data_IF_700962575571
#
_entry.id   IF_700962575571
#
_cell.length_a   1.000
_cell.length_b   1.000
_cell.length_c   1.000
_cell.angle_alpha   90.00
_cell.angle_beta   90.00
_cell.angle_gamma   90.00
#
_symmetry.space_group_name_H-M   'P 1'
#
loop_
_entity.id
_entity.type
_entity.pdbx_description
1 polymer ?
#
# COMPACT_ATOMS: atom_id res chain seq x y z
N UNK A 1 -20.67 69.33 25.57
CA UNK A 1 -22.10 68.63 25.47
C UNK A 1 -21.89 68.35 23.83
N UNK A 2 -22.47 67.06 23.83
CA UNK A 2 -23.56 66.36 24.51
C UNK A 2 -22.62 64.50 24.93
N UNK A 3 -22.52 64.14 26.22
CA UNK A 3 -22.08 62.48 26.15
C UNK A 3 -23.24 61.55 25.62
N UNK A 4 -23.62 60.86 25.05
CA UNK A 4 -24.12 59.47 24.72
C UNK A 4 -23.44 58.50 25.06
N UNK A 5 -24.04 57.91 26.07
CA UNK A 5 -24.10 56.27 26.28
C UNK A 5 -24.40 55.46 25.28
N UNK A 6 -23.25 54.10 24.92
CA UNK A 6 -24.08 52.96 24.53
C UNK A 6 -23.52 51.55 24.97
N UNK A 7 -23.63 51.22 25.94
CA UNK A 7 -24.05 50.00 26.33
C UNK A 7 -24.64 48.72 24.96
N UNK A 8 -23.60 48.04 24.77
CA UNK A 8 -24.79 46.88 24.78
C UNK A 8 -23.75 45.77 24.66
N UNK A 9 -23.80 44.32 25.61
CA UNK A 9 -24.01 43.03 25.06
C UNK A 9 -22.36 42.62 24.84
N UNK A 10 -22.12 41.66 26.32
CA UNK A 10 -21.13 40.55 26.40
C UNK A 10 -21.91 39.56 25.65
N UNK A 11 -21.39 39.21 24.91
CA UNK A 11 -22.35 37.75 23.64
C UNK A 11 -21.27 36.48 24.80
N UNK A 12 -21.82 35.76 25.18
CA UNK A 12 -20.98 34.73 25.66
C UNK A 12 -21.20 33.85 25.03
N UNK A 13 -19.99 33.44 24.37
CA UNK A 13 -19.28 32.38 23.31
C UNK A 13 -19.34 31.18 24.03
N UNK A 14 -20.44 30.23 24.21
CA UNK A 14 -20.48 28.58 24.69
C UNK A 14 -19.59 28.16 23.48
N UNK A 15 -18.66 27.69 23.81
CA UNK A 15 -17.55 26.65 23.03
C UNK A 15 -18.26 25.36 23.02
N UNK A 16 -19.67 24.70 22.51
CA UNK A 16 -19.61 23.35 21.96
C UNK A 16 -18.48 22.99 21.76
N UNK A 17 -17.87 21.98 22.67
CA UNK A 17 -16.22 20.90 22.15
C UNK A 17 -17.23 19.71 21.84
N UNK A 18 -17.83 19.65 20.45
CA UNK A 18 -17.92 18.36 19.46
C UNK A 18 -16.89 17.78 19.76
N UNK A 19 -16.96 16.61 20.90
CA UNK A 19 -16.33 15.32 20.79
C UNK A 19 -16.56 15.19 19.37
N UNK A 20 -15.49 15.32 18.50
CA UNK A 20 -15.04 14.12 17.40
C UNK A 20 -14.48 13.07 18.41
N UNK A 21 -15.50 11.72 18.07
CA UNK A 21 -15.49 10.36 18.47
C UNK A 21 -14.83 10.13 16.99
N UNK A 22 -13.21 10.17 16.92
CA UNK A 22 -12.38 9.08 16.05
C UNK A 22 -13.39 7.90 15.40
N UNK A 23 -14.01 8.01 14.26
CA UNK A 23 -14.56 7.12 13.49
C UNK A 23 -13.70 5.28 13.82
N UNK A 24 -12.64 5.44 14.17
CA UNK A 24 -11.63 4.56 14.30
C UNK A 24 -12.10 3.16 15.18
N UNK A 25 -12.92 3.36 15.92
CA UNK A 25 -13.79 2.05 16.33
C UNK A 25 -14.71 1.95 15.47
N UNK A 26 -14.26 1.30 13.97
CA UNK A 26 -14.70 0.25 13.36
C UNK A 26 -14.13 -0.95 14.07
N UNK A 27 -14.97 -1.29 15.32
CA UNK A 27 -15.10 -2.33 15.95
C UNK A 27 -15.34 -3.57 14.12
N UNK A 28 -14.85 -4.74 14.08
CA UNK A 28 -15.26 -5.84 14.08
C UNK A 28 -16.03 -6.47 14.70
N UNK A 29 -17.17 -5.65 15.33
CA UNK A 29 -18.25 -5.95 15.88
C UNK A 29 -18.93 -6.44 14.57
N UNK A 30 -18.84 -7.83 14.28
CA UNK A 30 -20.18 -8.63 13.92
C UNK A 30 -21.17 -8.37 15.54
N UNK A 31 -21.86 -7.23 14.94
CA UNK A 31 -22.67 -7.14 16.12
C UNK A 31 -22.84 -8.57 16.67
N UNK A 32 -22.84 -8.65 18.03
CA UNK A 32 -22.49 -9.95 18.41
C UNK A 32 -24.56 -10.43 19.00
N UNK A 33 -24.85 -9.93 18.33
CA UNK A 33 -26.19 -9.80 18.02
C UNK A 33 -27.29 -9.90 16.32
N UNK A 34 -26.22 -10.08 15.69
CA UNK A 34 -26.85 -9.89 14.01
C UNK A 34 -26.85 -11.89 13.89
N UNK A 35 -28.45 -12.10 13.40
CA UNK A 35 -28.19 -13.54 13.38
C UNK A 35 -27.54 -14.13 12.22
N UNK A 36 -27.85 -13.13 11.18
CA UNK A 36 -26.92 -13.39 10.40
C UNK A 36 -25.27 -13.90 10.39
N UNK A 37 -24.48 -14.78 10.49
CA UNK A 37 -22.76 -15.44 10.44
C UNK A 37 -22.65 -15.76 8.79
N UNK A 38 -20.88 -15.57 8.74
CA UNK A 38 -20.27 -16.38 8.14
C UNK A 38 -19.58 -16.87 8.98
N UNK A 39 -19.37 -18.36 8.83
CA UNK A 39 -18.49 -19.05 9.63
C UNK A 39 -17.33 -19.70 8.86
N UNK A 40 -16.00 -19.43 9.08
CA UNK A 40 -15.23 -20.18 8.26
C UNK A 40 -14.27 -21.46 9.13
N UNK A 41 -14.03 -22.63 8.56
CA UNK A 41 -12.90 -23.47 9.50
C UNK A 41 -11.81 -23.21 10.04
N UNK A 42 -11.45 -22.29 9.05
CA UNK A 42 -9.94 -21.36 9.00
C UNK A 42 -9.76 -19.55 8.90
N UNK A 43 -9.60 -18.80 9.60
CA UNK A 43 -9.48 -17.66 9.50
C UNK A 43 -7.80 -16.53 9.17
N UNK A 44 -7.46 -17.73 9.56
CA UNK A 44 -5.77 -16.94 9.88
C UNK A 44 -4.75 -17.91 9.00
N UNK A 45 -3.89 -17.96 8.25
CA UNK A 45 -2.64 -18.42 7.85
C UNK A 45 -1.27 -17.49 7.31
N UNK A 46 -0.60 -18.98 7.68
CA UNK A 46 0.62 -18.13 7.91
C UNK A 46 1.07 -17.86 5.61
N UNK A 47 1.96 -17.11 5.51
CA UNK A 47 2.50 -16.76 4.37
C UNK A 47 3.45 -17.29 4.26
N UNK A 48 3.72 -18.09 2.86
CA UNK A 48 4.59 -18.54 3.07
C UNK A 48 5.41 -18.11 0.69
N UNK A 49 6.02 -18.80 0.44
CA UNK A 49 6.40 -18.69 -1.23
C UNK A 49 5.43 -18.87 -2.01
N UNK A 50 5.33 -18.55 -3.45
CA UNK A 50 4.61 -18.88 -4.04
C UNK A 50 5.28 -20.02 -4.81
N UNK A 51 4.86 -21.50 -5.30
CA UNK A 51 5.39 -22.81 -5.60
C UNK A 51 4.71 -22.72 -7.01
N UNK A 52 5.20 -23.40 -8.07
CA UNK A 52 4.68 -23.86 -9.14
C UNK A 52 3.67 -25.27 -8.81
N UNK A 53 3.82 -25.76 -7.62
CA UNK A 53 2.85 -27.12 -7.27
C UNK A 53 1.82 -26.91 -6.85
N UNK A 54 1.68 -25.59 -6.69
CA UNK A 54 0.07 -25.20 -5.84
C UNK A 54 0.13 -24.80 -4.49
N UNK A 55 1.56 -25.82 -3.36
CA UNK A 55 1.51 -25.75 -2.29
C UNK A 55 0.79 -24.94 -1.41
N UNK A 56 1.03 -23.19 -2.11
CA UNK A 56 0.67 -22.45 -1.53
C UNK A 56 -0.58 -22.27 -1.30
N UNK A 57 -1.66 -22.65 -2.23
CA UNK A 57 -2.79 -22.38 -2.35
C UNK A 57 -3.62 -24.10 -0.95
N UNK A 58 -4.84 -23.38 -0.27
CA UNK A 58 -5.40 -23.83 0.65
C UNK A 58 -6.61 -23.52 -0.12
N UNK A 59 -7.46 -24.92 0.14
CA UNK A 59 -8.88 -24.96 0.20
C UNK A 59 -9.30 -24.82 1.70
N UNK A 60 -10.68 -24.27 2.01
CA UNK A 60 -11.26 -24.34 3.11
C UNK A 60 -12.51 -24.00 2.93
N UNK A 61 -13.28 -24.71 4.05
CA UNK A 61 -14.60 -24.67 3.99
C UNK A 61 -15.14 -23.27 4.86
N UNK A 62 -16.62 -22.99 4.42
CA UNK A 62 -17.36 -21.79 5.26
C UNK A 62 -18.81 -22.54 4.91
N UNK A 63 -19.74 -21.77 5.82
CA UNK A 63 -20.77 -22.07 6.02
C UNK A 63 -21.82 -20.29 6.49
N UNK A 64 -22.21 -20.19 5.60
CA UNK A 64 -23.27 -18.58 5.71
C UNK A 64 -24.65 -19.54 6.88
N UNK A 65 -25.15 -19.11 8.07
CA UNK A 65 -26.02 -19.21 8.42
C UNK A 65 -26.56 -18.10 8.96
N UNK A 66 -28.22 -18.18 9.41
CA UNK A 66 -29.54 -17.14 9.70
C UNK A 66 -29.88 -17.62 11.46
N UNK A 67 -29.62 -16.92 12.30
CA UNK A 67 -29.90 -17.67 13.68
C UNK A 67 -28.99 -19.20 13.33
N UNK A 68 -29.84 -20.09 13.90
CA UNK A 68 -29.35 -21.78 13.60
C UNK A 68 -29.47 -22.49 12.30
N UNK A 69 -30.57 -21.84 11.65
CA UNK A 69 -30.84 -22.26 10.05
C UNK A 69 -29.46 -22.13 9.12
N UNK A 70 -29.40 -22.73 8.32
CA UNK A 70 -28.42 -22.47 6.72
C UNK A 70 -29.33 -21.85 5.74
N UNK A 71 -28.31 -20.97 5.33
CA UNK A 71 -29.07 -20.29 4.09
C UNK A 71 -28.38 -20.70 2.56
N UNK A 72 -29.19 -21.44 2.47
CA UNK A 72 -28.77 -22.05 0.75
C UNK A 72 -29.17 -20.70 -0.25
N UNK A 73 -28.12 -21.39 -1.11
CA UNK A 73 -28.78 -20.28 -2.12
C UNK A 73 -28.06 -18.75 -2.89
N UNK A 74 -27.42 -18.32 -1.30
CA UNK A 74 -27.13 -17.03 -1.40
C UNK A 74 -25.49 -16.97 -1.61
N UNK A 75 -25.04 -15.75 -2.43
CA UNK A 75 -23.62 -15.90 -2.99
C UNK A 75 -22.72 -15.06 -2.27
N UNK A 76 -22.19 -15.56 -1.79
CA UNK A 76 -20.78 -15.27 -1.24
C UNK A 76 -19.56 -14.86 -2.28
N UNK A 77 -18.80 -13.47 -1.83
CA UNK A 77 -17.44 -13.84 -2.44
C UNK A 77 -16.57 -12.80 -1.47
N UNK A 78 -15.16 -12.92 -1.69
CA UNK A 78 -14.14 -12.73 -1.12
C UNK A 78 -13.94 -11.66 -1.84
N UNK A 79 -13.73 -10.33 -1.14
CA UNK A 79 -13.36 -9.08 -1.71
C UNK A 79 -14.07 -8.53 -3.12
N UNK A 80 -14.04 -7.49 -3.50
CA UNK A 80 -15.08 -6.98 -4.38
C UNK A 80 -14.48 -7.66 -6.01
N UNK A 81 -13.69 -7.95 -6.31
CA UNK A 81 -13.10 -8.77 -7.54
C UNK A 81 -13.34 -10.04 -7.50
N UNK A 82 -12.97 -11.25 -6.37
CA UNK A 82 -12.90 -12.14 -6.19
C UNK A 82 -13.95 -13.33 -6.89
N UNK A 83 -13.92 -14.33 -7.23
CA UNK A 83 -14.90 -15.10 -7.59
C UNK A 83 -16.44 -15.41 -6.67
N UNK A 84 -17.33 -15.20 -7.17
CA UNK A 84 -18.86 -15.47 -6.77
C UNK A 84 -18.92 -16.71 -6.32
N UNK A 85 -19.36 -17.13 -5.76
CA UNK A 85 -19.78 -18.99 -4.68
C UNK A 85 -20.76 -18.99 -4.42
N UNK A 86 -21.66 -19.73 -4.93
CA UNK A 86 -22.97 -20.25 -4.56
C UNK A 86 -22.89 -20.83 -2.78
N UNK A 87 -23.60 -20.49 -2.20
CA UNK A 87 -23.80 -21.46 -0.54
C UNK A 87 -25.16 -22.72 -0.99
N UNK A 88 -24.63 -24.04 -0.66
CA UNK A 88 -25.44 -25.31 -0.80
C UNK A 88 -26.59 -25.29 0.10
N UNK A 89 -27.80 -26.65 -0.14
CA UNK A 89 -28.65 -26.61 0.88
C UNK A 89 -28.29 -26.76 2.34
N UNK A 90 -27.09 -26.60 2.69
CA UNK A 90 -26.96 -26.81 4.59
C UNK A 90 -25.87 -25.73 4.56
N UNK A 91 -25.80 -25.14 3.57
CA UNK A 91 -25.67 -23.13 3.76
C UNK A 91 -23.87 -23.47 3.55
N UNK A 92 -23.08 -24.49 3.16
CA UNK A 92 -21.89 -24.07 3.12
C UNK A 92 -21.08 -23.90 1.81
N UNK A 93 -20.19 -23.74 1.59
CA UNK A 93 -19.71 -23.24 0.51
C UNK A 93 -17.65 -23.18 0.65
N UNK A 94 -17.25 -23.30 -0.53
CA UNK A 94 -15.58 -24.12 -0.74
C UNK A 94 -14.92 -22.46 -1.44
N UNK A 95 -13.76 -21.73 -0.75
CA UNK A 95 -12.89 -21.06 -1.53
C UNK A 95 -11.31 -21.43 -1.75
N UNK A 96 -10.62 -21.14 -2.25
CA UNK A 96 -9.28 -20.77 -2.15
C UNK A 96 -8.68 -19.97 -1.92
N UNK A 97 -7.73 -19.98 -0.62
CA UNK A 97 -6.66 -19.22 -0.19
C UNK A 97 -5.27 -19.13 -0.88
N UNK A 98 -5.15 -18.23 -0.96
CA UNK A 98 -3.90 -18.18 -1.89
C UNK A 98 -2.75 -17.41 -0.72
N UNK A 99 -1.65 -18.54 -0.21
CA UNK A 99 -0.96 -18.00 0.72
C UNK A 99 0.98 -17.29 0.43
N UNK A 100 0.39 -17.29 -0.93
CA UNK A 100 1.42 -16.48 -1.33
C UNK A 100 1.80 -15.05 -0.93
N UNK A 101 0.47 -13.94 -0.67
CA UNK A 101 0.15 -12.65 -0.44
C UNK A 101 -0.28 -12.43 1.08
N UNK A 102 0.63 -11.71 1.59
CA UNK A 102 0.06 -11.12 2.37
C UNK A 102 -1.51 -10.38 2.56
N UNK A 103 -2.34 -10.72 2.87
CA UNK A 103 -3.34 -9.64 2.77
C UNK A 103 -4.36 -9.93 4.05
N UNK A 104 -5.42 -8.92 3.77
CA UNK A 104 -6.41 -9.25 5.22
C UNK A 104 -7.77 -8.66 3.93
N UNK A 105 -8.73 -9.95 3.59
CA UNK A 105 -9.70 -10.28 3.08
C UNK A 105 -10.75 -10.28 3.91
N UNK A 106 -12.04 -9.81 3.39
CA UNK A 106 -13.35 -9.96 3.77
C UNK A 106 -14.01 -10.92 2.73
N UNK A 107 -14.64 -12.26 3.71
CA UNK A 107 -15.78 -13.06 2.44
C UNK A 107 -16.64 -11.67 3.04
N UNK A 108 -18.00 -11.71 1.95
CA UNK A 108 -18.95 -11.08 2.39
C UNK A 108 -20.28 -12.03 1.39
N UNK A 109 -21.20 -11.93 2.03
CA UNK A 109 -22.67 -11.86 0.97
C UNK A 109 -22.56 -10.92 0.22
N UNK A 110 -22.97 -11.16 -1.37
CA UNK A 110 -23.05 -10.16 -2.42
C UNK A 110 -24.21 -10.28 -2.76
N UNK A 111 -24.82 -11.23 -2.70
CA UNK A 111 -26.72 -11.58 -3.39
C UNK A 111 -27.19 -12.63 -2.58
N UNK A 112 -28.69 -12.40 -2.07
CA UNK A 112 -29.77 -12.98 -1.70
C UNK A 112 -30.95 -13.23 -2.39
N UNK A 113 -31.30 -12.84 -3.50
CA UNK A 113 -32.11 -12.66 -4.77
C UNK A 113 -32.80 -14.50 -4.59
N UNK A 114 -31.41 -15.15 -4.79
CA UNK A 114 -32.22 -16.43 -5.05
C UNK A 114 -32.07 -17.41 -3.53
N UNK A 115 -31.46 -16.73 -2.43
CA UNK A 115 -31.50 -16.93 -1.11
C UNK A 115 -32.14 -18.16 -0.29
N UNK A 116 -32.43 -19.12 0.18
CA UNK A 116 -33.44 -19.86 1.07
C UNK A 116 -33.36 -19.82 1.97
N UNK A 117 -34.47 -20.04 3.25
CA UNK A 117 -33.91 -20.62 4.81
C UNK A 117 -35.33 -21.48 4.90
N UNK A 118 -34.71 -22.62 5.60
CA UNK A 118 -35.85 -23.59 5.41
C UNK A 118 -36.40 -23.99 3.96
N UNK A 119 -36.02 -24.09 2.66
CA UNK A 119 -36.38 -24.31 1.88
C UNK A 119 -37.50 -23.32 1.22
N UNK A 120 -37.80 -21.84 2.24
CA UNK A 120 -38.58 -20.69 1.61
C UNK A 120 -37.50 -19.53 1.40
N UNK A 121 -38.21 -18.54 0.37
CA UNK A 121 -37.49 -17.23 0.14
C UNK A 121 -37.25 -16.40 1.24
N UNK A 122 -35.98 -15.89 1.12
CA UNK A 122 -35.85 -15.00 2.34
C UNK A 122 -36.75 -13.65 2.26
N UNK A 123 -36.96 -13.27 3.52
CA UNK A 123 -37.94 -11.91 3.93
C UNK A 123 -37.29 -10.95 3.75
N UNK A 124 -36.99 -9.73 3.72
CA UNK A 124 -36.34 -7.78 3.27
C UNK A 124 -35.17 -7.69 4.61
N UNK A 125 -35.72 -8.06 6.23
CA UNK A 125 -35.32 -8.09 7.24
C UNK A 125 -34.13 -9.49 7.30
N UNK A 126 -34.28 -10.42 6.94
CA UNK A 126 -33.03 -10.83 7.14
C UNK A 126 -32.74 -10.97 6.02
N UNK A 127 -32.46 -10.83 4.42
CA UNK A 127 -31.91 -10.46 3.33
C UNK A 127 -31.15 -9.09 3.71
N UNK A 128 -31.26 -8.01 4.48
CA UNK A 128 -30.46 -6.85 4.59
C UNK A 128 -29.81 -7.20 5.81
N UNK A 129 -29.86 -8.37 6.74
CA UNK A 129 -28.80 -8.58 7.98
C UNK A 129 -27.85 -9.65 6.94
N UNK A 130 -28.03 -10.95 6.35
CA UNK A 130 -27.19 -11.28 5.53
C UNK A 130 -25.92 -10.71 4.71
N UNK A 131 -26.74 -9.36 3.89
CA UNK A 131 -25.85 -8.77 3.21
C UNK A 131 -24.89 -7.93 4.00
N UNK A 132 -25.11 -7.36 4.91
CA UNK A 132 -24.23 -7.27 6.32
C UNK A 132 -22.96 -8.05 6.80
N UNK A 133 -23.29 -9.86 6.77
CA UNK A 133 -22.59 -10.47 7.20
C UNK A 133 -21.19 -10.61 6.26
N UNK A 134 -20.47 -10.43 7.21
CA UNK A 134 -19.20 -10.74 6.96
C UNK A 134 -17.81 -11.79 7.42
N UNK A 135 -17.04 -12.66 7.16
CA UNK A 135 -16.05 -12.88 7.73
C UNK A 135 -15.12 -12.54 7.70
N UNK A 136 -13.67 -12.61 8.15
CA UNK A 136 -12.24 -11.91 7.86
C UNK A 136 -11.32 -13.49 7.97
N UNK A 137 -10.56 -13.18 6.59
CA UNK A 137 -9.79 -14.08 6.40
C UNK A 137 -7.76 -13.00 6.20
N UNK A 138 -6.97 -13.65 7.49
CA UNK A 138 -5.80 -12.86 6.95
C UNK A 138 -4.64 -13.77 6.78
N UNK A 139 -3.79 -13.47 5.91
CA UNK A 139 -2.49 -14.03 5.06
C UNK A 139 -1.47 -13.17 5.75
N UNK A 140 -0.73 -13.75 6.51
CA UNK A 140 0.74 -13.15 7.49
C UNK A 140 2.00 -14.13 7.65
N UNK A 141 2.91 -13.19 7.90
CA UNK A 141 4.07 -13.61 8.44
C UNK A 141 4.01 -13.52 10.25
N UNK A 142 4.00 -14.50 10.90
CA UNK A 142 4.01 -14.43 12.58
C UNK A 142 5.42 -13.41 13.00
N UNK A 143 4.89 -12.72 13.34
CA UNK A 143 5.78 -11.76 14.53
C UNK A 143 6.03 -12.33 15.88
N UNK A 144 7.14 -12.17 16.12
CA UNK A 144 7.81 -12.72 17.73
C UNK A 144 8.43 -11.54 18.14
N UNK A 145 8.13 -11.02 19.20
CA UNK A 145 8.19 -10.55 20.39
C UNK A 145 9.90 -10.95 20.83
N UNK A 146 10.85 -10.41 20.43
CA UNK A 146 12.31 -10.85 21.04
C UNK A 146 12.51 -10.56 22.48
N UNK A 147 12.61 -9.42 22.54
CA UNK A 147 12.85 -8.16 23.98
C UNK A 147 11.68 -7.16 23.87
N UNK A 148 11.48 -6.26 25.07
CA UNK A 148 11.51 -4.84 25.03
C UNK A 148 11.87 -4.57 25.59
N UNK A 149 12.57 -3.27 25.98
CA UNK A 149 13.64 -2.43 27.09
C UNK A 149 13.13 -1.04 27.05
N UNK A 150 13.51 -0.10 28.04
CA UNK A 150 13.52 1.25 27.91
C UNK A 150 14.66 1.84 26.89
N UNK A 151 14.25 2.69 26.09
CA UNK A 151 14.82 3.78 25.46
C UNK A 151 16.13 4.13 26.38
N UNK A 152 17.22 4.08 25.47
CA UNK A 152 18.19 4.92 25.81
C UNK A 152 18.62 6.72 26.00
N UNK A 153 17.75 6.75 24.99
CA UNK A 153 17.68 8.37 24.74
C UNK A 153 16.40 8.67 25.30
N UNK A 154 15.53 7.82 26.21
CA UNK A 154 14.15 8.37 26.07
C UNK A 154 13.19 7.15 27.28
N UNK A 155 13.41 8.00 28.71
CA UNK A 155 12.86 6.69 29.46
C UNK A 155 11.28 6.67 29.63
N UNK A 156 10.89 7.66 28.65
CA UNK A 156 9.20 7.33 28.81
C UNK A 156 9.33 6.42 27.21
N UNK A 157 9.91 6.32 26.16
CA UNK A 157 9.84 5.12 25.66
C UNK A 157 10.24 4.04 25.96
N UNK A 158 9.64 2.60 25.25
CA UNK A 158 10.64 1.69 24.96
C UNK A 158 11.01 1.38 23.36
N UNK A 159 12.17 0.42 23.57
CA UNK A 159 12.51 -0.11 22.05
C UNK A 159 11.74 -1.67 22.13
N UNK A 160 11.07 -1.76 21.34
CA UNK A 160 10.57 -3.12 20.97
C UNK A 160 11.82 -3.91 19.63
N UNK A 161 11.99 -5.15 20.24
CA UNK A 161 12.92 -5.70 19.09
C UNK A 161 11.88 -6.81 18.60
N UNK A 162 11.38 -6.89 17.94
CA UNK A 162 10.78 -7.49 16.76
C UNK A 162 11.11 -8.75 15.50
N UNK A 163 11.03 -9.85 15.06
CA UNK A 163 10.95 -10.70 14.25
C UNK A 163 9.83 -11.11 13.58
N UNK A 164 10.00 -10.87 12.26
CA UNK A 164 9.11 -11.39 10.65
C UNK A 164 9.39 -12.92 11.17
N UNK A 165 8.61 -13.84 11.19
CA UNK A 165 9.50 -14.85 10.88
C UNK A 165 9.28 -16.27 9.60
N UNK A 166 9.97 -16.18 9.29
CA UNK A 166 9.67 -16.55 7.58
C UNK A 166 10.09 -18.14 8.03
N UNK A 167 9.64 -18.65 6.46
CA UNK A 167 9.93 -20.15 6.37
C UNK A 167 11.41 -20.33 6.03
N UNK A 168 11.70 -22.03 6.65
CA UNK A 168 12.94 -22.25 6.07
C UNK A 168 13.53 -21.82 4.88
N UNK A 169 12.50 -22.34 3.52
CA UNK A 169 12.43 -22.44 2.56
C UNK A 169 11.98 -21.05 1.65
N UNK A 170 11.43 -20.19 2.55
CA UNK A 170 10.64 -18.92 1.94
C UNK A 170 11.70 -18.14 1.78
N UNK A 171 11.17 -17.21 0.73
CA UNK A 171 12.44 -16.22 0.51
C UNK A 171 11.32 -14.91 0.20
N UNK A 172 11.63 -13.71 1.00
CA UNK A 172 10.71 -12.30 1.08
C UNK A 172 11.51 -11.45 0.99
N UNK A 173 11.13 -10.68 -0.10
CA UNK A 173 11.96 -9.09 -0.29
C UNK A 173 11.91 -8.16 0.69
N UNK A 174 12.49 -8.10 1.85
CA UNK A 174 12.31 -6.92 2.95
C UNK A 174 12.49 -5.84 1.94
N UNK A 175 12.32 -4.61 2.50
CA UNK A 175 11.96 -3.69 2.22
C UNK A 175 13.22 -2.85 1.66
N UNK A 176 13.69 -2.30 0.59
CA UNK A 176 14.74 -2.09 -0.04
C UNK A 176 14.75 -1.37 -1.27
N UNK A 177 16.33 -1.08 -1.66
CA UNK A 177 15.94 0.01 -3.15
C UNK A 177 15.50 -0.49 -4.51
N UNK A 178 14.62 -0.68 -5.20
CA UNK A 178 13.87 -1.17 -5.93
C UNK A 178 13.91 -0.52 -7.11
N UNK A 179 13.37 0.56 -7.52
CA UNK A 179 14.00 1.50 -8.71
C UNK A 179 14.60 2.50 -8.16
N UNK A 180 15.08 3.53 -9.89
CA UNK A 180 15.71 5.16 -9.58
C UNK A 180 14.79 5.97 -10.19
N UNK A 181 14.76 6.96 -10.04
CA UNK A 181 13.71 8.10 -10.66
C UNK A 181 14.37 8.56 -12.06
N UNK A 182 14.09 8.80 -13.11
CA UNK A 182 14.14 9.85 -14.18
C UNK A 182 13.23 10.80 -13.87
N UNK A 183 13.28 11.50 -13.56
CA UNK A 183 12.07 13.13 -13.75
C UNK A 183 12.84 14.32 -14.68
N UNK A 184 12.09 15.10 -15.14
CA UNK A 184 12.67 16.08 -16.09
C UNK A 184 11.73 16.92 -16.58
N UNK A 185 11.65 18.08 -17.36
CA UNK A 185 11.02 18.78 -18.19
C UNK A 185 11.05 18.52 -19.98
N UNK A 186 10.03 19.13 -20.50
CA UNK A 186 10.27 18.73 -21.55
C UNK A 186 9.49 20.20 -22.16
N UNK A 187 10.55 21.16 -22.73
CA UNK A 187 9.82 22.26 -23.46
C UNK A 187 10.14 22.32 -25.12
N UNK A 188 9.42 23.47 -25.31
CA UNK A 188 9.52 23.93 -26.98
C UNK A 188 10.96 24.70 -27.30
N UNK A 189 11.18 24.94 -28.59
CA UNK A 189 11.88 25.43 -29.01
C UNK A 189 12.45 27.10 -28.35
N UNK A 190 11.44 27.50 -28.48
CA UNK A 190 11.51 29.09 -27.11
C UNK A 190 11.45 29.39 -25.66
N UNK A 191 11.51 27.99 -25.56
CA UNK A 191 11.39 27.32 -23.40
C UNK A 191 10.33 27.55 -22.66
N UNK A 192 9.25 27.28 -23.72
CA UNK A 192 7.98 26.93 -23.11
C UNK A 192 7.72 25.83 -22.88
N UNK A 193 7.14 25.22 -21.61
CA UNK A 193 6.82 23.74 -21.60
C UNK A 193 5.42 23.34 -22.34
N UNK A 194 6.03 22.36 -22.46
CA UNK A 194 5.18 21.20 -23.45
C UNK A 194 4.18 20.26 -22.97
N UNK A 195 3.08 19.99 -22.55
CA UNK A 195 2.20 19.10 -22.49
C UNK A 195 1.92 18.27 -22.92
N UNK A 196 1.53 16.94 -22.49
CA UNK A 196 1.08 15.67 -22.73
C UNK A 196 1.87 15.17 -23.56
N UNK A 197 3.70 15.81 -23.62
CA UNK A 197 4.70 15.16 -24.04
C UNK A 197 4.77 13.30 -23.43
N UNK A 198 5.28 12.21 -24.15
CA UNK A 198 6.12 11.39 -23.43
C UNK A 198 7.53 11.34 -23.66
N UNK A 199 8.07 10.57 -22.99
CA UNK A 199 9.81 10.95 -22.70
C UNK A 199 9.77 8.92 -22.39
N UNK A 200 10.43 8.61 -23.48
CA UNK A 200 11.01 7.03 -23.75
C UNK A 200 12.08 6.88 -23.59
N UNK A 201 12.31 5.63 -22.79
CA UNK A 201 13.64 5.05 -22.97
C UNK A 201 13.66 3.92 -23.35
N UNK A 202 14.56 3.45 -24.00
CA UNK A 202 14.43 2.38 -24.73
C UNK A 202 15.90 1.35 -25.06
N UNK A 203 15.99 0.26 -24.71
CA UNK A 203 17.47 0.03 -24.77
C UNK A 203 17.95 0.01 -26.33
N UNK A 204 19.09 -0.28 -26.58
CA UNK A 204 19.57 -0.90 -27.99
C UNK A 204 19.65 -1.48 -28.85
N UNK A 205 18.66 -2.57 -27.83
CA UNK A 205 18.27 -4.18 -28.72
C UNK A 205 16.86 -4.36 -28.20
N UNK A 206 16.00 -3.20 -28.43
CA UNK A 206 14.55 -2.69 -28.88
C UNK A 206 13.51 -3.11 -27.97
N UNK A 207 13.94 -3.64 -26.56
CA UNK A 207 13.05 -3.73 -25.23
C UNK A 207 13.05 -2.67 -24.77
N UNK A 208 11.77 -2.15 -25.09
CA UNK A 208 11.24 -0.92 -23.91
C UNK A 208 11.67 -0.74 -22.72
N UNK A 209 12.27 -0.01 -21.98
CA UNK A 209 12.53 -0.07 -20.73
C UNK A 209 12.23 0.92 -19.89
N UNK A 210 11.53 2.25 -20.22
CA UNK A 210 10.68 2.80 -19.23
C UNK A 210 9.85 4.02 -20.19
N UNK A 211 8.78 4.25 -19.71
CA UNK A 211 7.86 5.09 -20.78
C UNK A 211 7.41 6.25 -19.65
N UNK A 212 7.46 7.51 -19.38
CA UNK A 212 7.10 8.55 -18.54
C UNK A 212 5.19 8.27 -18.69
N UNK A 213 5.13 8.93 -17.21
CA UNK A 213 3.72 9.96 -17.63
C UNK A 213 3.70 10.86 -17.98
N UNK A 214 2.86 11.00 -18.89
CA UNK A 214 2.30 12.00 -19.59
C UNK A 214 2.81 13.42 -19.14
N UNK A 215 3.58 14.51 -19.76
CA UNK A 215 3.79 15.75 -18.73
C UNK A 215 2.98 16.57 -18.62
N UNK A 216 2.95 17.06 -17.39
CA UNK A 216 2.04 17.87 -16.75
C UNK A 216 2.05 19.70 -17.57
N UNK A 217 0.99 20.54 -17.37
CA UNK A 217 0.89 21.97 -17.87
C UNK A 217 2.39 22.41 -17.50
N UNK A 218 3.47 21.99 -16.58
CA UNK A 218 4.83 22.49 -16.52
C UNK A 218 5.35 21.93 -17.06
N UNK A 219 5.24 20.96 -18.34
CA UNK A 219 6.13 20.33 -18.88
C UNK A 219 6.90 19.04 -18.31
N UNK A 220 6.09 18.87 -16.67
CA UNK A 220 7.54 17.92 -16.17
C UNK A 220 6.49 16.34 -16.12
N UNK A 221 7.98 15.98 -16.10
CA UNK A 221 7.38 14.18 -16.43
C UNK A 221 8.19 13.68 -15.38
N UNK A 222 7.97 12.42 -15.12
CA UNK A 222 8.51 11.08 -14.97
C UNK A 222 8.75 9.68 -15.20
N UNK A 223 9.50 8.86 -14.84
CA UNK A 223 9.55 7.50 -15.12
C UNK A 223 10.76 6.80 -13.83
N UNK A 224 10.31 5.46 -13.88
CA UNK A 224 10.99 4.88 -12.77
C UNK A 224 11.43 3.84 -13.80
N UNK A 225 12.99 2.84 -13.52
CA UNK A 225 14.12 2.21 -14.21
C UNK A 225 14.54 1.70 -12.96
N UNK A 226 15.16 0.08 -13.40
CA UNK A 226 15.81 -0.69 -12.63
C UNK A 226 17.53 0.09 -13.41
N UNK A 227 18.39 -0.11 -12.16
CA UNK A 227 19.86 0.47 -12.52
C UNK A 227 20.35 -0.76 -13.53
N UNK A 228 20.44 -0.92 -14.96
CA UNK A 228 21.50 -1.70 -15.59
C UNK A 228 22.25 -0.46 -16.33
N UNK A 229 23.53 -1.16 -15.95
CA UNK A 229 24.71 -0.40 -17.20
C UNK A 229 24.56 -0.59 -18.48
N UNK A 230 23.95 0.07 -19.31
CA UNK A 230 23.09 0.32 -20.33
C UNK A 230 22.80 1.32 -21.11
N UNK A 231 23.48 1.29 -22.13
CA UNK A 231 23.46 2.51 -23.08
C UNK A 231 21.85 2.48 -23.59
N UNK A 232 20.94 3.30 -23.65
CA UNK A 232 19.79 3.77 -23.83
C UNK A 232 19.07 4.76 -25.02
N UNK A 233 18.67 4.61 -26.07
CA UNK A 233 18.01 5.43 -27.06
C UNK A 233 16.71 6.25 -25.67
N UNK A 234 16.77 7.87 -26.18
CA UNK A 234 15.78 8.56 -26.11
C UNK A 234 15.09 8.68 -26.83
N UNK A 235 13.52 8.94 -26.49
CA UNK A 235 12.90 9.15 -27.48
C UNK A 235 11.54 9.89 -26.78
N UNK A 236 11.34 11.28 -27.52
CA UNK A 236 9.96 11.95 -27.20
C UNK A 236 9.04 12.34 -28.20
N UNK A 237 7.61 12.14 -27.28
CA UNK A 237 6.38 12.14 -28.72
C UNK A 237 5.86 13.19 -27.86
N UNK A 238 5.49 13.68 -29.03
CA UNK A 238 4.44 14.86 -29.03
C UNK A 238 3.09 14.78 -29.90
N UNK A 239 2.10 14.03 -29.14
CA UNK A 239 1.01 13.88 -30.33
C UNK A 239 1.16 12.70 -31.15
N UNK A 240 1.69 13.23 -32.48
CA UNK A 240 2.27 12.69 -33.82
C UNK A 240 3.82 12.85 -33.88
N UNK A 241 4.49 13.45 -33.53
CA UNK A 241 5.86 13.76 -33.96
C UNK A 241 6.28 12.92 -32.88
N UNK A 242 7.86 12.33 -33.36
CA UNK A 242 8.50 11.41 -32.40
C UNK A 242 10.04 12.46 -32.68
N UNK A 243 10.58 12.38 -31.47
CA UNK A 243 11.83 13.45 -31.40
C UNK A 243 12.96 11.99 -30.87
N UNK A 244 14.24 12.19 -31.55
CA UNK A 244 15.06 11.24 -30.66
C UNK A 244 16.58 11.49 -31.31
N UNK A 245 17.90 11.22 -30.53
CA UNK A 245 19.02 11.45 -30.56
C UNK A 245 19.27 11.49 -31.78
N UNK A 246 20.82 11.87 -31.89
CA UNK A 246 21.63 11.85 -33.17
C UNK A 246 22.02 10.03 -34.19
N UNK A 247 22.24 9.88 -34.76
CA UNK A 247 22.55 8.60 -34.93
C UNK A 247 23.78 8.24 -34.30
N UNK A 248 23.56 7.21 -33.65
CA UNK A 248 24.58 6.19 -33.25
C UNK A 248 25.06 7.26 -31.69
N UNK A 249 24.34 7.92 -30.98
CA UNK A 249 24.02 8.42 -29.82
C UNK A 249 22.88 7.60 -28.61
N UNK A 250 23.51 7.50 -27.46
CA UNK A 250 22.80 6.93 -27.01
C UNK A 250 22.69 7.60 -25.11
N UNK A 251 22.24 7.42 -24.67
CA UNK A 251 22.09 7.74 -22.90
C UNK A 251 22.73 6.69 -22.11
N UNK A 252 23.90 7.17 -21.78
CA UNK A 252 24.28 6.38 -20.68
C UNK A 252 24.09 6.43 -18.82
N UNK A 253 23.08 5.85 -18.83
CA UNK A 253 22.31 6.25 -17.46
C UNK A 253 23.08 5.37 -16.37
N UNK A 254 23.72 6.61 -15.02
CA UNK A 254 24.50 5.45 -14.42
C UNK A 254 23.60 4.76 -13.24
N UNK A 255 24.55 3.95 -12.72
CA UNK A 255 24.00 2.79 -11.86
C UNK A 255 23.82 3.72 -10.26
N UNK A 256 22.22 3.22 -10.09
CA UNK A 256 21.73 3.57 -8.45
C UNK A 256 21.72 4.24 -8.19
N UNK A 257 21.45 5.40 -8.98
CA UNK A 257 21.45 7.09 -9.32
C UNK A 257 20.17 7.43 -9.98
N UNK A 258 19.54 8.15 -9.50
CA UNK A 258 18.14 8.93 -10.13
C UNK A 258 18.42 9.91 -10.93
N UNK A 259 18.31 10.35 -11.64
CA UNK A 259 18.47 11.36 -12.80
C UNK A 259 17.97 12.47 -13.12
N UNK A 260 17.89 13.65 -13.50
CA UNK A 260 17.01 14.35 -13.85
C UNK A 260 17.60 14.76 -15.48
N UNK A 261 16.44 15.08 -16.16
CA UNK A 261 16.80 15.27 -17.86
C UNK A 261 15.74 16.30 -18.30
N UNK A 262 16.55 17.38 -18.78
CA UNK A 262 15.80 18.43 -19.23
C UNK A 262 16.02 18.46 -20.70
N UNK A 263 14.99 18.49 -21.27
CA UNK A 263 14.64 18.72 -22.93
C UNK A 263 14.18 19.82 -23.14
N UNK A 264 15.09 20.56 -24.42
CA UNK A 264 14.13 21.28 -25.22
C UNK A 264 14.09 21.18 -26.63
N UNK A 265 13.16 20.87 -27.70
CA UNK A 265 12.80 19.88 -28.72
C UNK A 265 12.98 21.44 -29.26
N UNK A 266 13.97 20.72 -30.73
CA UNK A 266 14.05 21.88 -31.51
C UNK A 266 12.93 22.62 -32.79
N UNK A 267 13.32 23.54 -33.04
CA UNK A 267 11.99 24.54 -33.45
C UNK A 267 12.02 23.97 -35.08
N UNK A 268 12.90 22.65 -35.89
CA UNK A 268 12.77 22.56 -37.03
C UNK A 268 12.79 21.15 -37.24
N UNK A 269 12.57 19.96 -37.31
CA UNK A 269 13.40 18.21 -37.80
C UNK A 269 12.63 18.32 -36.41
N UNK A 270 13.69 16.75 -36.16
CA UNK A 270 12.96 16.13 -35.43
C UNK A 270 13.71 15.16 -34.28
N UNK A 271 15.17 15.68 -34.95
CA UNK A 271 16.80 15.26 -33.97
C UNK A 271 17.23 15.74 -32.92
N UNK A 272 17.21 15.32 -31.67
CA UNK A 272 17.53 16.52 -30.51
C UNK A 272 18.91 16.97 -30.94
N UNK A 273 19.51 17.61 -29.97
CA UNK A 273 20.79 18.21 -29.92
C UNK A 273 21.24 17.35 -29.17
N UNK A 274 22.15 16.72 -29.11
CA UNK A 274 22.47 16.18 -27.99
C UNK A 274 23.60 16.89 -26.29
N UNK A 275 23.69 18.49 -26.90
CA UNK A 275 24.11 18.93 -26.17
C UNK A 275 23.45 20.23 -25.07
N UNK A 276 23.57 20.97 -24.21
CA UNK A 276 23.06 21.97 -23.79
C UNK A 276 22.64 22.97 -24.29
N UNK A 277 21.87 24.11 -24.48
CA UNK A 277 20.73 23.91 -23.32
C UNK A 277 19.73 22.49 -24.12
N UNK A 278 19.98 22.08 -25.00
CA UNK A 278 19.10 21.22 -25.62
C UNK A 278 18.44 20.17 -25.02
N UNK A 279 19.74 19.26 -24.01
CA UNK A 279 19.94 18.07 -23.29
C UNK A 279 20.42 17.90 -22.46
N UNK A 280 20.04 17.86 -20.91
CA UNK A 280 20.98 18.59 -19.59
C UNK A 280 20.50 17.61 -19.27
N UNK A 281 21.75 16.76 -18.58
CA UNK A 281 21.61 15.57 -17.81
C UNK A 281 22.15 15.87 -16.85
N UNK A 282 21.55 15.40 -15.11
CA UNK A 282 22.01 15.73 -14.05
C UNK A 282 21.82 14.87 -13.42
N UNK A 283 22.52 14.17 -12.14
CA UNK A 283 22.04 13.24 -11.15
C UNK A 283 20.88 14.03 -10.33
N UNK A 284 20.33 12.79 -9.42
CA UNK A 284 19.43 12.91 -8.49
C UNK A 284 19.32 12.45 -7.86
N UNK A 285 18.62 12.80 -6.11
CA UNK A 285 18.21 12.14 -5.52
C UNK A 285 17.55 11.62 -5.12
N UNK A 286 17.74 10.03 -4.08
CA UNK A 286 16.11 9.45 -4.08
C UNK A 286 16.43 8.02 -4.98
N UNK A 287 15.58 7.15 -4.31
CA UNK A 287 14.97 6.06 -4.95
C UNK A 287 13.60 5.53 -4.79
N UNK A 288 13.06 4.78 -4.85
CA UNK A 288 11.66 3.82 -5.45
C UNK A 288 12.69 2.90 -4.30
N UNK A 289 11.48 2.25 -3.11
CA UNK A 289 11.76 1.40 -2.51
C UNK A 289 10.60 0.70 -2.11
N UNK A 290 10.98 -0.69 -2.35
CA UNK A 290 9.69 -1.51 -2.32
C UNK A 290 9.93 -2.39 -1.22
N UNK A 291 9.17 -3.40 -0.56
CA UNK A 291 9.60 -4.97 -0.14
C UNK A 291 8.38 -4.91 0.88
N UNK A 292 8.28 -6.07 1.96
CA UNK A 292 7.69 -6.40 3.37
C UNK A 292 7.60 -5.17 4.85
N UNK A 293 6.94 -4.64 5.16
CA UNK A 293 7.44 -3.82 6.26
C UNK A 293 6.42 -4.48 7.30
N UNK A 294 6.69 -4.25 8.45
CA UNK A 294 5.52 -4.36 9.78
C UNK A 294 5.90 -3.07 10.34
N UNK A 295 4.47 -2.84 11.23
CA UNK A 295 4.52 -1.52 11.89
C UNK A 295 3.22 -1.90 13.01
N UNK A 296 2.78 -1.04 13.59
CA UNK A 296 1.93 -1.11 14.83
C UNK A 296 0.45 0.01 14.18
N UNK A 297 -0.55 -1.26 14.65
CA UNK A 297 -2.18 -0.29 14.07
C UNK A 297 -2.10 0.41 15.62
N UNK A 298 -1.48 1.64 15.67
CA UNK A 298 -1.96 2.81 16.77
C UNK A 298 -2.76 4.05 15.74
N UNK A 299 -3.88 4.49 17.09
CA UNK A 299 -4.58 5.74 16.73
C UNK A 299 -3.93 6.64 15.92
N UNK A 300 -4.13 7.20 14.64
CA UNK A 300 -3.45 8.40 13.56
C UNK A 300 -3.06 9.16 14.71
N UNK A 301 -1.88 9.83 14.16
CA UNK A 301 -0.92 10.82 14.99
C UNK A 301 -0.36 10.55 16.22
N UNK A 302 -0.13 9.17 16.79
CA UNK A 302 0.31 8.93 17.67
C UNK A 302 2.05 8.14 17.20
N UNK A 303 3.21 8.98 17.47
CA UNK A 303 4.11 8.86 17.25
C UNK A 303 4.64 7.64 18.01
N UNK A 304 5.40 7.06 16.60
CA UNK A 304 6.48 5.59 16.77
C UNK A 304 7.43 5.65 15.38
N UNK A 305 8.83 5.35 15.89
CA UNK A 305 9.61 4.80 14.38
C UNK A 305 9.99 3.27 14.62
N UNK A 306 10.12 2.82 13.11
CA UNK A 306 10.43 1.63 12.89
C UNK A 306 11.43 1.44 12.30
N UNK A 307 12.52 0.57 12.28
CA UNK A 307 13.69 0.11 11.55
C UNK A 307 13.16 -0.78 10.17
N UNK A 308 13.65 -0.90 9.06
CA UNK A 308 13.99 -1.57 7.89
C UNK A 308 13.93 -2.82 8.25
N UNK A 309 13.41 -4.07 8.33
CA UNK A 309 13.80 -5.20 8.86
C UNK A 309 15.44 -5.71 8.09
N UNK A 310 15.76 -6.41 8.62
CA UNK A 310 17.04 -7.03 8.10
C UNK A 310 16.70 -8.51 7.10
N UNK A 311 17.83 -8.91 6.72
CA UNK A 311 16.97 -10.21 5.71
C UNK A 311 16.65 -11.44 6.92
N UNK A 312 17.20 -11.57 7.70
CA UNK A 312 16.54 -12.70 8.98
C UNK A 312 14.98 -12.16 9.36
N UNK A 313 14.45 -10.98 8.92
CA UNK A 313 13.18 -10.31 9.34
C UNK A 313 13.00 -9.34 10.78
N UNK A 314 14.40 -9.21 11.08
CA UNK A 314 14.64 -8.52 12.50
C UNK A 314 14.14 -7.14 12.51
N UNK A 315 13.94 -6.50 13.18
CA UNK A 315 13.14 -5.08 13.31
C UNK A 315 13.02 -4.59 14.78
N UNK A 316 13.37 -2.75 14.94
CA UNK A 316 13.13 -2.65 16.04
C UNK A 316 11.74 -1.43 16.22
N UNK A 317 11.44 -1.54 16.81
CA UNK A 317 9.92 -0.15 17.01
C UNK A 317 10.26 0.66 18.29
N UNK A 318 10.10 2.10 18.03
CA UNK A 318 10.55 2.96 19.59
C UNK A 318 9.13 3.96 19.52
N UNK A 319 8.83 3.63 20.63
CA UNK A 319 7.42 4.00 20.72
C UNK A 319 6.84 4.63 22.34
N UNK A 320 5.94 4.99 22.40
CA UNK A 320 6.07 5.42 24.12
C UNK A 320 5.57 4.35 25.16
N UNK A 321 5.92 4.20 26.02
CA UNK A 321 5.71 3.18 27.02
C UNK A 321 3.91 2.91 26.98
N UNK A 322 3.02 4.29 27.60
CA UNK A 322 1.97 4.29 27.54
C UNK A 322 1.68 3.52 26.39
N UNK A 323 1.74 3.69 24.76
CA UNK A 323 1.00 3.36 23.69
C UNK A 323 1.23 1.81 23.55
N UNK A 324 2.74 1.51 23.91
CA UNK A 324 3.22 -0.46 24.10
C UNK A 324 2.33 -0.66 25.08
N UNK A 325 1.59 -0.29 26.41
CA UNK A 325 0.92 -1.17 27.47
C UNK A 325 -0.38 -1.06 27.17
N UNK A 326 -1.10 -0.98 25.87
CA UNK A 326 -2.77 -0.57 24.93
C UNK A 326 -2.25 -2.14 24.06
N UNK A 327 -1.09 -2.82 24.13
CA UNK A 327 -1.17 -4.34 23.42
C UNK A 327 -1.35 -4.06 21.90
N UNK A 328 -0.97 -2.68 21.28
CA UNK A 328 -1.28 -2.68 19.89
C UNK A 328 -1.33 -3.77 19.04
N UNK A 329 -2.00 -4.07 17.97
CA UNK A 329 -1.83 -5.37 17.18
C UNK A 329 -1.28 -5.12 16.30
N UNK A 330 0.10 -5.69 16.11
CA UNK A 330 1.23 -5.44 14.71
C UNK A 330 0.04 -5.65 12.89
N UNK A 331 0.33 -5.10 11.97
CA UNK A 331 0.11 -5.03 10.75
C UNK A 331 1.68 -5.19 10.33
N UNK A 332 1.38 -5.79 8.38
CA UNK A 332 2.31 -6.37 7.62
C UNK A 332 1.15 -5.40 6.58
N UNK A 333 2.59 -4.64 5.74
CA UNK A 333 2.25 -4.46 4.58
C UNK A 333 3.47 -4.49 3.52
N UNK A 334 2.98 -4.28 2.31
CA UNK A 334 4.44 -4.20 0.83
C UNK A 334 3.98 -3.10 1.04
N UNK A 335 4.85 -2.22 0.88
CA UNK A 335 5.20 -0.44 0.65
C UNK A 335 5.78 -0.31 -0.69
N UNK A 336 5.48 0.32 -1.74
CA UNK A 336 6.15 0.89 -2.39
C UNK A 336 6.59 2.53 -2.90
N UNK A 337 7.37 3.20 -2.26
CA UNK A 337 7.29 4.32 -2.18
C UNK A 337 8.73 5.07 -2.46
N UNK A 338 8.76 6.29 -3.14
CA UNK A 338 10.36 7.20 -3.45
C UNK A 338 10.41 7.51 -2.05
N UNK A 339 11.84 7.92 -1.86
CA UNK A 339 12.36 8.51 -0.77
C UNK A 339 12.95 9.58 -1.21
N UNK A 340 13.20 10.64 -1.48
CA UNK A 340 14.14 12.38 -2.22
C UNK A 340 14.87 12.52 -0.78
N UNK A 341 15.80 11.59 -1.08
CA UNK A 341 17.20 11.87 0.42
C UNK A 341 18.06 11.11 -0.90
N UNK A 342 19.66 11.80 -0.30
CA UNK A 342 20.88 11.33 -0.31
C UNK A 342 21.54 9.93 -0.04
N UNK A 343 21.34 10.15 1.22
CA UNK A 343 21.32 8.80 2.02
C UNK A 343 20.52 7.30 1.16
N UNK A 344 21.18 6.58 1.15
CA UNK A 344 20.26 5.41 0.59
C UNK A 344 20.00 4.76 2.45
N UNK A 345 18.41 4.43 2.27
CA UNK A 345 17.79 3.53 3.37
C UNK A 345 18.39 2.20 3.27
N UNK A 346 18.73 1.48 4.51
CA UNK A 346 19.18 0.06 4.34
C UNK A 346 18.67 -0.51 5.68
N UNK A 347 18.88 -1.95 5.78
CA UNK A 347 18.40 -2.89 6.90
C UNK A 347 18.97 -1.82 8.02
N UNK A 348 17.85 -1.62 8.94
CA UNK A 348 18.62 -1.37 10.54
C UNK A 348 18.08 0.83 10.25
N UNK A 349 18.16 1.03 9.29
CA UNK A 349 17.58 2.27 9.31
C UNK A 349 16.15 2.97 9.86
N UNK A 350 16.12 3.65 10.72
CA UNK A 350 14.76 4.15 10.83
C UNK A 350 13.74 4.80 9.76
N UNK A 351 12.70 4.36 9.69
CA UNK A 351 11.81 5.10 8.79
C UNK A 351 11.19 6.24 9.03
N UNK A 352 11.22 7.19 8.70
CA UNK A 352 10.18 8.49 8.90
C UNK A 352 8.84 8.42 9.25
N UNK A 353 8.40 8.81 10.81
CA UNK A 353 6.94 8.25 11.34
C UNK A 353 5.97 8.57 10.34
N UNK A 354 5.66 9.59 9.90
CA UNK A 354 5.02 9.55 8.52
C UNK A 354 5.06 8.46 7.58
N UNK A 355 5.49 7.26 7.13
CA UNK A 355 6.21 6.68 6.19
C UNK A 355 5.18 5.63 6.13
N UNK A 356 4.92 4.97 7.11
CA UNK A 356 4.27 3.64 7.66
C UNK A 356 3.05 3.68 8.36
N UNK A 357 1.62 3.13 7.48
CA UNK A 357 0.55 3.29 8.58
C UNK A 357 -0.18 2.08 7.77
N UNK A 358 -0.99 1.65 8.38
CA UNK A 358 -1.81 0.37 8.05
C UNK A 358 -2.65 0.51 7.41
N UNK A 359 -2.57 0.30 6.24
CA UNK A 359 -3.81 -0.04 5.55
C UNK A 359 -5.26 -0.80 5.51
N UNK A 360 -5.92 -0.90 4.53
CA UNK A 360 -7.48 -1.41 5.35
C UNK A 360 -7.44 -3.18 4.56
N UNK A 361 -6.61 -3.26 4.07
CA UNK A 361 -6.07 -4.59 3.63
C UNK A 361 -4.69 -5.26 4.25
N UNK A 362 -4.35 -4.47 4.99
CA UNK A 362 -3.09 -5.43 5.40
C UNK A 362 -3.30 -6.23 6.91
N UNK A 363 -3.08 -7.58 7.47
CA UNK A 363 -3.23 -8.30 8.18
C UNK A 363 -3.09 -7.54 9.72
N UNK A 364 -3.73 -7.95 10.74
CA UNK A 364 -3.34 -7.64 11.94
C UNK A 364 -3.18 -8.69 12.99
N UNK A 365 -2.31 -8.06 13.90
CA UNK A 365 -1.50 -9.44 14.42
C UNK A 365 -1.19 -8.89 15.55
N UNK A 366 -1.59 -10.24 16.24
CA UNK A 366 -1.19 -10.54 17.77
C UNK A 366 0.16 -11.30 17.57
N UNK A 367 0.99 -9.96 18.06
CA UNK A 367 2.64 -10.71 18.62
C UNK A 367 2.58 -11.59 19.35
N UNK A 368 3.47 -13.10 19.24
CA UNK A 368 3.46 -14.11 19.97
C UNK A 368 5.07 -13.84 21.18
N UNK A 369 4.78 -14.15 22.34
CA UNK A 369 6.08 -13.83 22.73
C UNK A 369 6.93 -14.91 22.93
N UNK A 370 8.30 -15.28 23.10
CA UNK A 370 9.15 -15.71 22.22
C UNK A 370 9.31 -17.54 23.09
#
# INVERSE_FOLDING_TARGET
MRIHNNAKLLLILAMTMAVWLSPLAYRYANAENSPARIELEKTTFHAMSWRSDGTHLIDIQGRLTYGDQPVANAVVQVDSKGRSIRTGEDGAFRLTVDRSLIAYKLVRVVSVQEAKLGGKPIGNDAAASLLSASAPISVYHPIEIAKVEPSETDADKVKVHARIQIGKDDKISFFRADKYRIAGQVSDADGNPVQNAFVWIDRDSGEGFAKSTPTDRNGRYEMYYWPEEEDTNLTVIVGTRQYTLPKGKVLSLPRRTSVEIRIRLPKEGTVLDDKPPSLVFATSTGATYSGLLAGLDLPSGTPYTVTIPDPEGRFILTLSREAWEKHPPFFETRLTKFFDQEKFLKAGDELPIASLQAGNQDPRIVASAP
#
